data_IF_144167394563
#
_entry.id   IF_144167394563
#
_cell.length_a   1.000
_cell.length_b   1.000
_cell.length_c   1.000
_cell.angle_alpha   90.00
_cell.angle_beta   90.00
_cell.angle_gamma   90.00
#
_symmetry.space_group_name_H-M   'P 1'
#
loop_
_entity.id
_entity.type
_entity.pdbx_description
1 polymer ?
#
# COMPACT_ATOMS: atom_id res chain seq x y z
N UNK A 1 -24.76 -9.64 -11.50
CA UNK A 1 -24.28 -9.82 -10.57
C UNK A 1 -23.72 -8.64 -9.55
N UNK A 2 -24.52 -8.52 -8.19
CA UNK A 2 -23.93 -7.32 -7.36
C UNK A 2 -22.67 -7.59 -7.19
N UNK A 3 -21.23 -7.30 -7.53
CA UNK A 3 -20.12 -7.73 -7.00
C UNK A 3 -20.12 -7.23 -5.89
N UNK A 4 -19.79 -8.26 -4.94
CA UNK A 4 -19.31 -8.25 -3.25
C UNK A 4 -19.05 -6.85 -3.18
N UNK A 5 -19.26 -6.17 -2.34
CA UNK A 5 -18.47 -4.64 -2.01
C UNK A 5 -17.07 -5.31 -1.20
N UNK A 6 -17.24 -6.23 -0.75
CA UNK A 6 -16.01 -6.97 0.00
C UNK A 6 -14.29 -6.60 -0.43
N UNK A 7 -14.30 -6.32 -1.62
CA UNK A 7 -12.82 -5.67 -1.40
C UNK A 7 -12.54 -3.99 -1.56
N UNK A 8 -13.80 -3.29 -2.44
CA UNK A 8 -13.55 -1.47 -1.69
C UNK A 8 -13.63 -1.77 0.09
N UNK A 9 -14.52 -2.37 0.80
CA UNK A 9 -14.69 -2.21 2.04
C UNK A 9 -13.12 -2.51 2.88
N UNK A 10 -12.84 -4.18 2.09
CA UNK A 10 -11.65 -4.31 2.54
C UNK A 10 -10.25 -2.94 2.08
N UNK A 11 -10.47 -2.51 1.59
CA UNK A 11 -9.55 -1.52 1.05
C UNK A 11 -9.27 -0.34 1.47
N UNK A 12 -10.73 0.01 2.36
CA UNK A 12 -10.96 1.47 2.92
C UNK A 12 -10.85 0.99 4.59
N UNK A 13 -10.53 -0.28 4.83
CA UNK A 13 -10.25 -0.93 6.38
C UNK A 13 -8.31 -0.64 6.36
N UNK A 14 -8.03 -1.38 5.18
CA UNK A 14 -6.34 -1.34 4.71
C UNK A 14 -5.76 -0.04 4.73
N UNK A 15 -6.44 1.14 4.52
CA UNK A 15 -6.25 2.49 4.23
C UNK A 15 -6.06 2.79 5.71
N UNK A 16 -6.97 3.11 6.40
CA UNK A 16 -7.13 3.52 7.83
C UNK A 16 -6.23 3.02 8.58
N UNK A 17 -5.91 1.54 8.52
CA UNK A 17 -4.76 1.08 9.21
C UNK A 17 -3.78 0.92 9.08
N UNK A 18 -3.18 1.55 7.54
CA UNK A 18 -1.53 1.82 6.87
C UNK A 18 -1.68 3.44 7.68
N UNK A 19 -2.96 4.14 7.38
CA UNK A 19 -2.54 5.40 7.58
C UNK A 19 -2.00 5.98 9.24
N UNK A 20 -2.50 4.96 10.33
CA UNK A 20 -2.61 5.16 11.44
C UNK A 20 -1.40 4.40 12.04
N UNK A 21 -0.77 3.76 11.43
CA UNK A 21 0.80 2.98 11.80
C UNK A 21 1.82 3.79 10.81
N UNK A 22 1.30 4.18 9.97
CA UNK A 22 2.19 4.97 9.45
C UNK A 22 2.52 6.43 10.02
N UNK A 23 1.45 7.23 10.92
CA UNK A 23 1.51 8.34 11.62
C UNK A 23 2.18 7.52 12.76
N UNK A 24 2.10 7.26 13.74
CA UNK A 24 2.34 6.07 14.75
C UNK A 24 4.29 5.86 14.49
N UNK A 25 4.12 5.00 13.51
CA UNK A 25 5.66 4.97 13.10
C UNK A 25 6.69 5.89 12.71
N UNK A 26 5.69 6.94 11.83
CA UNK A 26 6.47 7.53 11.03
C UNK A 26 7.17 8.76 12.36
N UNK A 27 6.23 9.14 13.67
CA UNK A 27 6.34 9.98 14.47
C UNK A 27 7.82 9.44 15.19
N UNK A 28 7.32 7.99 15.76
CA UNK A 28 8.39 6.76 16.22
C UNK A 28 9.84 7.35 15.89
N UNK A 29 9.72 7.02 14.53
CA UNK A 29 10.96 6.84 13.59
C UNK A 29 11.79 8.58 13.70
N UNK A 30 11.14 9.56 14.09
CA UNK A 30 11.86 10.87 13.96
C UNK A 30 12.11 11.20 14.88
N UNK A 31 11.71 10.90 16.43
CA UNK A 31 11.72 10.76 17.70
C UNK A 31 13.24 9.89 18.49
N UNK A 32 13.26 8.55 17.28
CA UNK A 32 14.30 7.71 17.98
C UNK A 32 15.21 8.38 17.07
N UNK A 33 15.38 8.31 15.84
CA UNK A 33 16.11 8.52 14.42
C UNK A 33 16.40 9.72 14.11
N UNK A 34 16.93 9.75 13.02
CA UNK A 34 16.88 10.68 11.76
C UNK A 34 15.36 10.70 10.96
N UNK A 35 15.38 12.61 10.85
CA UNK A 35 14.14 12.45 10.11
C UNK A 35 14.21 11.78 8.34
N UNK A 36 15.28 11.40 7.51
CA UNK A 36 15.79 10.55 6.66
C UNK A 36 14.81 9.48 6.86
N UNK A 37 14.88 8.39 8.27
CA UNK A 37 14.45 7.42 8.78
C UNK A 37 12.95 7.68 8.01
N UNK A 38 12.15 8.54 9.30
CA UNK A 38 11.07 9.06 9.57
C UNK A 38 10.37 9.13 7.76
N UNK A 39 10.94 9.87 7.05
CA UNK A 39 10.26 10.32 5.52
C UNK A 39 10.54 9.01 4.77
N UNK A 40 11.24 8.19 4.94
CA UNK A 40 11.36 6.85 4.19
C UNK A 40 10.18 5.68 4.44
N UNK A 41 10.39 5.81 5.78
CA UNK A 41 8.77 5.13 6.56
C UNK A 41 7.59 5.36 6.29
N UNK A 42 7.42 6.79 6.41
CA UNK A 42 6.04 7.42 5.41
C UNK A 42 6.02 7.40 4.03
N UNK A 43 7.32 7.38 3.06
CA UNK A 43 7.19 7.04 2.19
C UNK A 43 6.42 5.50 1.42
N UNK A 44 7.09 5.04 2.58
CA UNK A 44 7.11 3.41 2.47
C UNK A 44 5.41 2.99 2.43
N UNK A 45 4.98 3.53 3.05
CA UNK A 45 3.55 3.37 3.74
C UNK A 45 2.38 3.90 2.91
N UNK A 46 3.13 5.54 2.46
CA UNK A 46 2.05 6.49 1.68
C UNK A 46 2.02 5.28 -0.03
N UNK A 47 3.06 4.85 -0.04
CA UNK A 47 3.02 4.52 -1.62
C UNK A 47 1.96 2.86 -1.31
N UNK A 48 1.51 2.05 -0.23
CA UNK A 48 0.56 1.22 -0.26
C UNK A 48 -0.72 1.62 0.30
N UNK A 49 -0.94 3.24 0.55
CA UNK A 49 -2.38 3.61 0.44
C UNK A 49 -2.87 4.35 -0.92
N UNK A 50 -1.51 4.23 -1.73
CA UNK A 50 -2.05 4.97 -3.15
C UNK A 50 -2.65 3.69 -4.37
N UNK A 51 -1.49 2.31 -3.34
CA UNK A 51 -1.44 0.93 -4.28
C UNK A 51 -3.05 0.61 -3.93
N UNK A 52 -3.46 0.55 -2.87
CA UNK A 52 -4.98 0.09 -2.26
C UNK A 52 -6.21 0.90 -2.92
N UNK A 53 -6.03 2.48 -2.79
CA UNK A 53 -7.06 3.51 -3.39
C UNK A 53 -6.72 3.38 -5.10
N UNK A 54 -5.77 2.89 -5.72
CA UNK A 54 -5.55 2.86 -7.18
C UNK A 54 -6.26 1.58 -7.41
N UNK A 55 -6.20 0.56 -7.09
CA UNK A 55 -7.00 -0.70 -6.91
C UNK A 55 -8.46 -0.50 -6.92
N UNK A 56 -8.86 0.08 -5.56
CA UNK A 56 -10.61 0.59 -5.08
C UNK A 56 -11.05 1.11 -6.55
N UNK A 57 -10.10 2.29 -6.65
CA UNK A 57 -10.63 2.80 -7.73
C UNK A 57 -11.05 2.35 -9.04
N UNK A 58 -9.87 1.38 -9.77
CA UNK A 58 -9.61 0.35 -10.42
C UNK A 58 -10.99 -0.81 -10.53
N UNK A 59 -11.04 -0.87 -9.12
CA UNK A 59 -12.14 -2.45 -9.46
C UNK A 59 -13.66 -1.54 -9.75
N UNK A 60 -13.64 -0.56 -8.70
CA UNK A 60 -15.57 0.23 -9.23
C UNK A 60 -15.29 0.60 -10.25
N UNK A 61 -14.17 0.74 -11.46
CA UNK A 61 -14.01 1.60 -13.06
C UNK A 61 -14.43 0.19 -13.54
N UNK A 62 -14.41 -1.04 -13.17
CA UNK A 62 -14.44 -2.46 -13.82
C UNK A 62 -15.87 -3.17 -13.48
N UNK A 63 -15.89 -2.92 -12.54
CA UNK A 63 -17.56 -2.92 -11.98
C UNK A 63 -18.62 -2.54 -12.60
N UNK A 64 -18.40 -0.81 -12.87
CA UNK A 64 -18.96 -0.28 -14.07
C UNK A 64 -19.10 -0.48 -15.42
N UNK A 65 -17.85 -1.01 -15.83
CA UNK A 65 -18.07 -1.57 -17.30
C UNK A 65 -18.78 -2.94 -17.26
N UNK A 66 -19.15 -4.05 -16.21
CA UNK A 66 -19.90 -4.62 -16.34
C UNK A 66 -18.83 -6.03 -16.95
N UNK A 67 -17.75 -5.71 -16.41
CA UNK A 67 -16.65 -6.81 -16.82
C UNK A 67 -16.69 -7.71 -16.07
N UNK A 68 -16.34 -9.09 -17.07
CA UNK A 68 -16.52 -10.77 -16.36
C UNK A 68 -15.59 -10.42 -15.08
N UNK A 69 -16.03 -11.35 -14.03
CA UNK A 69 -15.55 -11.77 -12.70
C UNK A 69 -14.26 -12.27 -12.86
N UNK A 70 -14.12 -12.90 -13.99
CA UNK A 70 -12.99 -13.55 -13.96
C UNK A 70 -11.81 -13.20 -14.21
N UNK A 71 -11.90 -11.69 -15.21
CA UNK A 71 -11.40 -10.69 -16.01
C UNK A 71 -10.95 -10.02 -14.62
N UNK A 72 -12.01 -9.75 -13.65
CA UNK A 72 -11.51 -8.26 -12.19
C UNK A 72 -10.65 -8.70 -11.85
N UNK A 73 -10.86 -10.69 -11.46
CA UNK A 73 -10.34 -11.58 -10.36
C UNK A 73 -8.51 -11.75 -11.35
N UNK A 74 -8.52 -12.04 -12.25
CA UNK A 74 -7.35 -12.23 -13.49
C UNK A 74 -6.55 -10.99 -13.37
N UNK A 75 -6.99 -9.83 -13.67
CA UNK A 75 -6.36 -8.54 -13.49
C UNK A 75 -5.91 -7.92 -12.43
N UNK A 76 -6.78 -8.08 -11.34
CA UNK A 76 -6.62 -7.96 -10.19
C UNK A 76 -5.29 -8.81 -9.16
N UNK A 77 -5.45 -9.84 -9.90
CA UNK A 77 -3.81 -10.77 -9.47
C UNK A 77 -2.88 -10.46 -10.03
N UNK A 78 -3.12 -10.03 -10.89
CA UNK A 78 -1.96 -9.84 -11.91
C UNK A 78 -1.39 -8.27 -12.00
N UNK A 79 -1.77 -7.07 -10.91
CA UNK A 79 -1.71 -6.07 -10.31
C UNK A 79 -1.52 -6.52 -9.30
N UNK A 80 -1.91 -6.97 -8.45
CA UNK A 80 -1.71 -7.38 -7.11
C UNK A 80 -0.03 -8.02 -6.94
N UNK A 81 -0.08 -8.75 -7.79
CA UNK A 81 2.03 -9.63 -8.28
C UNK A 81 2.82 -8.45 -8.84
N UNK A 82 2.07 -7.69 -9.71
CA UNK A 82 2.89 -6.47 -10.34
C UNK A 82 3.80 -5.61 -8.91
N UNK A 83 2.93 -5.64 -8.10
CA UNK A 83 3.04 -4.61 -6.69
C UNK A 83 5.04 -4.90 -6.33
N UNK A 84 5.45 -6.13 -6.11
CA UNK A 84 6.38 -6.66 -5.84
C UNK A 84 7.96 -5.55 -6.67
N UNK A 85 7.36 -5.65 -8.04
CA UNK A 85 8.34 -5.21 -9.08
C UNK A 85 7.98 -3.83 -8.60
N UNK A 86 7.19 -2.94 -8.84
CA UNK A 86 7.44 -1.67 -8.24
C UNK A 86 7.72 -1.37 -7.33
N UNK A 87 7.61 -2.07 -5.81
CA UNK A 87 7.68 -1.87 -4.55
C UNK A 87 9.86 -1.77 -4.84
N UNK A 88 10.40 -2.86 -5.67
CA UNK A 88 11.43 -3.02 -5.54
C UNK A 88 12.05 -1.76 -6.62
N UNK A 89 11.16 -1.17 -7.73
CA UNK A 89 11.59 0.03 -8.47
C UNK A 89 11.28 0.95 -7.49
N UNK A 90 10.28 1.44 -6.70
CA UNK A 90 10.61 2.67 -5.75
C UNK A 90 12.08 2.20 -4.50
N UNK A 91 11.95 1.03 -4.24
CA UNK A 91 13.34 1.30 -3.70
C UNK A 91 14.55 1.17 -4.07
N UNK A 92 14.63 0.95 -5.49
CA UNK A 92 16.17 1.03 -6.17
C UNK A 92 16.41 2.79 -6.19
N UNK A 93 14.97 3.08 -6.39
CA UNK A 93 15.08 5.20 -6.81
C UNK A 93 15.26 5.88 -5.21
N UNK A 94 14.40 5.22 -4.37
CA UNK A 94 15.36 5.48 -3.27
C UNK A 94 16.50 5.08 -2.78
N UNK A 95 16.91 4.36 -3.03
CA UNK A 95 18.63 4.40 -2.86
C UNK A 95 18.94 5.68 -3.73
N UNK A 96 18.92 5.45 -5.18
CA UNK A 96 20.11 5.78 -6.39
C UNK A 96 19.83 7.80 -6.49
N UNK A 97 18.22 8.02 -5.90
CA UNK A 97 17.79 9.31 -6.22
C UNK A 97 17.50 10.01 -5.17
N UNK A 98 17.71 9.76 -3.76
CA UNK A 98 17.40 10.56 -2.44
C UNK A 98 18.12 10.09 -1.36
N UNK A 99 18.07 11.15 -0.21
CA UNK A 99 18.68 10.87 0.91
C UNK A 99 17.78 10.22 1.69
N UNK A 100 16.94 9.46 1.52
CA UNK A 100 16.04 8.97 2.22
C UNK A 100 16.61 7.61 2.64
N UNK A 101 16.69 6.74 4.41
CA UNK A 101 17.13 5.56 4.91
C UNK A 101 16.06 4.67 4.25
N UNK A 102 17.16 3.71 3.18
CA UNK A 102 16.34 2.48 2.95
C UNK A 102 15.69 1.58 3.93
N UNK A 103 16.28 1.36 5.01
CA UNK A 103 15.88 0.72 5.97
C UNK A 103 14.40 1.25 6.27
N UNK A 104 14.27 2.73 7.31
CA UNK A 104 13.25 3.34 7.00
C UNK A 104 12.06 2.93 5.92
N UNK A 105 12.16 3.35 4.27
CA UNK A 105 11.52 2.91 3.81
C UNK A 105 10.61 1.76 3.61
N UNK A 106 11.90 0.42 3.70
CA UNK A 106 11.83 -1.38 4.15
C UNK A 106 10.33 -1.69 5.48
N UNK A 107 10.79 -0.46 6.15
CA UNK A 107 10.26 -0.86 7.42
C UNK A 107 8.44 0.04 6.96
N UNK A 108 8.50 0.61 6.48
CA UNK A 108 7.18 1.43 5.73
C UNK A 108 6.50 0.33 4.87
N UNK A 109 7.44 -0.41 4.27
CA UNK A 109 6.47 -1.35 3.32
C UNK A 109 6.26 -2.55 4.10
N UNK A 110 6.67 -3.06 4.97
CA UNK A 110 6.26 -4.07 6.25
C UNK A 110 5.38 -3.63 7.09
N UNK A 111 5.01 -2.43 7.28
CA UNK A 111 3.32 -2.20 7.73
C UNK A 111 2.58 -2.92 6.84
N UNK A 112 2.56 -3.29 6.31
CA UNK A 112 1.47 -3.96 5.37
C UNK A 112 1.06 -5.37 6.22
N UNK A 113 2.34 -6.00 6.50
CA UNK A 113 1.56 -7.16 7.03
C UNK A 113 1.02 -6.66 8.19
N UNK A 114 0.99 -6.35 9.45
CA UNK A 114 0.13 -6.07 9.95
C UNK A 114 -1.52 -4.96 10.13
N UNK A 115 -1.11 -4.16 9.12
CA UNK A 115 -2.59 -3.40 8.50
C UNK A 115 -3.72 -4.38 7.89
N UNK A 116 -2.68 -5.89 7.12
CA UNK A 116 -3.61 -6.76 6.57
C UNK A 116 -4.45 -7.81 7.41
N UNK A 117 -3.47 -8.12 8.49
CA UNK A 117 -3.82 -8.77 9.57
C UNK A 117 -5.01 -8.61 10.65
N UNK A 118 -4.59 -7.41 10.82
CA UNK A 118 -5.94 -6.62 11.51
C UNK A 118 -7.24 -5.74 10.87
N UNK A 119 -7.01 -5.69 9.25
CA UNK A 119 -7.82 -5.55 8.82
C UNK A 119 -8.56 -6.78 8.38
N UNK A 120 -8.39 -8.17 8.41
CA UNK A 120 -9.62 -8.99 8.16
C UNK A 120 -10.30 -9.04 9.81
N UNK A 121 -9.66 -8.60 10.79
CA UNK A 121 -10.88 -8.94 12.17
C UNK A 121 -11.80 -7.30 11.92
#
# INVERSE_FOLDING_TARGET
MKYDTVFPAFADRVVIRLAAIGAVGAAAAFLKWEWTVAAGFAAGVVFHILFFLYMKQRYIHWEKEERDAAYIGQMGAALAGSRLFVEAGLAAAVVLWTPLSILGFLAGLLSLFPATIWARQ
#
